data_IF_734777257864
#
_entry.id   IF_734777257864
#
_cell.length_a   1.000
_cell.length_b   1.000
_cell.length_c   1.000
_cell.angle_alpha   90.00
_cell.angle_beta   90.00
_cell.angle_gamma   90.00
#
_symmetry.space_group_name_H-M   'P 1'
#
loop_
_entity.id
_entity.type
_entity.pdbx_description
1 polymer ?
#
# COMPACT_ATOMS: atom_id res chain seq x y z
N UNK A 1 8.39 -11.50 -4.38
CA UNK A 1 7.09 -12.51 -3.98
C UNK A 1 7.34 -13.64 -5.63
N UNK A 2 7.13 -14.27 -4.96
CA UNK A 2 6.73 -15.68 -5.97
C UNK A 2 4.96 -15.37 -6.48
N UNK A 3 5.00 -15.62 -8.38
CA UNK A 3 3.67 -15.37 -8.63
C UNK A 3 2.79 -16.51 -9.15
N UNK A 4 1.93 -16.53 -8.82
CA UNK A 4 1.22 -17.99 -9.83
C UNK A 4 0.03 -17.78 -10.91
N UNK A 5 -0.49 -17.86 -11.49
CA UNK A 5 -1.26 -17.56 -12.17
C UNK A 5 -2.66 -18.89 -12.57
N UNK A 6 -3.45 -18.38 -12.64
CA UNK A 6 -4.43 -19.38 -13.12
C UNK A 6 -4.95 -19.14 -14.54
N UNK A 7 -4.29 -20.05 -15.22
CA UNK A 7 -4.58 -20.11 -16.87
C UNK A 7 -5.57 -20.59 -17.24
N UNK A 8 -6.81 -20.58 -18.27
CA UNK A 8 -7.48 -20.89 -18.32
C UNK A 8 -7.70 -21.23 -20.10
N UNK A 9 -7.59 -22.59 -20.96
CA UNK A 9 -7.53 -22.29 -22.10
C UNK A 9 -8.67 -21.93 -22.81
N UNK A 10 -9.17 -21.78 -23.81
CA UNK A 10 -10.13 -21.01 -24.08
C UNK A 10 -11.31 -21.66 -25.10
N UNK A 11 -10.44 -22.94 -25.26
CA UNK A 11 -11.23 -23.98 -26.22
C UNK A 11 -12.20 -25.16 -25.42
N UNK A 12 -11.18 -25.80 -24.33
CA UNK A 12 -11.67 -27.04 -23.54
C UNK A 12 -12.22 -26.32 -22.18
N UNK A 13 -12.28 -25.64 -21.90
CA UNK A 13 -12.19 -24.50 -20.27
C UNK A 13 -11.72 -25.44 -19.78
N UNK A 14 -10.92 -25.92 -19.33
CA UNK A 14 -9.67 -26.32 -18.34
C UNK A 14 -8.91 -25.40 -17.63
N UNK A 15 -8.81 -25.48 -16.52
CA UNK A 15 -8.07 -24.24 -15.60
C UNK A 15 -7.00 -25.16 -15.27
N UNK A 16 -5.59 -24.51 -15.29
CA UNK A 16 -4.42 -24.95 -14.73
C UNK A 16 -3.55 -23.71 -14.15
N UNK A 17 -2.92 -23.97 -12.54
CA UNK A 17 -1.66 -23.14 -12.32
C UNK A 17 -0.80 -23.42 -12.87
N UNK A 18 -0.13 -21.76 -12.88
CA UNK A 18 1.39 -21.56 -13.36
C UNK A 18 2.12 -21.10 -12.76
N UNK A 19 3.40 -21.40 -12.33
CA UNK A 19 4.07 -20.26 -11.42
C UNK A 19 4.93 -19.22 -12.61
N UNK A 20 4.88 -17.90 -12.51
CA UNK A 20 5.25 -17.01 -13.01
C UNK A 20 6.47 -16.62 -13.01
N UNK A 21 7.82 -16.11 -14.15
CA UNK A 21 7.80 -15.71 -15.45
C UNK A 21 7.68 -17.61 -16.08
N UNK A 22 6.19 -18.05 -16.95
CA UNK A 22 6.71 -18.61 -17.82
C UNK A 22 5.88 -18.98 -19.56
N UNK A 23 6.74 -19.44 -20.21
CA UNK A 23 6.53 -19.68 -21.60
C UNK A 23 5.30 -19.90 -21.85
N UNK A 24 5.22 -19.05 -23.15
CA UNK A 24 3.95 -19.94 -23.47
C UNK A 24 3.76 -21.18 -24.38
N UNK A 25 4.56 -21.59 -24.93
CA UNK A 25 5.01 -22.88 -25.94
C UNK A 25 4.42 -24.01 -24.26
N UNK A 26 5.19 -24.15 -23.06
CA UNK A 26 4.81 -24.77 -21.95
C UNK A 26 3.26 -24.38 -21.50
N UNK A 27 2.95 -23.66 -21.65
CA UNK A 27 1.70 -23.43 -20.95
C UNK A 27 1.07 -24.09 -22.20
N UNK A 28 0.97 -24.10 -23.67
CA UNK A 28 -0.28 -24.49 -24.73
C UNK A 28 0.25 -26.13 -24.66
N UNK A 29 1.28 -26.27 -24.21
CA UNK A 29 1.87 -28.11 -24.34
C UNK A 29 1.03 -28.79 -22.99
N UNK A 30 0.99 -27.76 -21.80
CA UNK A 30 0.19 -28.47 -21.19
C UNK A 30 -1.44 -28.36 -20.91
N UNK A 31 -1.83 -27.83 -21.93
CA UNK A 31 -3.26 -27.99 -22.63
C UNK A 31 -3.45 -28.77 -23.22
N UNK A 32 -2.15 -29.51 -24.18
CA UNK A 32 -2.57 -30.14 -25.27
C UNK A 32 -2.61 -29.40 -26.48
N UNK A 33 -1.81 -28.42 -26.45
CA UNK A 33 -2.11 -27.32 -28.11
C UNK A 33 -0.74 -27.31 -28.65
N UNK A 34 -0.84 -26.85 -29.59
CA UNK A 34 0.71 -26.34 -30.17
C UNK A 34 0.36 -24.36 -30.26
N UNK A 35 1.44 -23.78 -29.67
CA UNK A 35 1.51 -22.26 -29.31
C UNK A 35 0.74 -21.68 -30.18
N UNK A 36 0.84 -22.23 -31.84
CA UNK A 36 -0.37 -21.45 -32.66
C UNK A 36 -1.58 -21.43 -32.36
N UNK A 37 -1.87 -22.65 -32.00
CA UNK A 37 -3.54 -22.82 -31.63
C UNK A 37 -3.98 -22.23 -30.71
N UNK A 38 -3.41 -22.07 -28.98
CA UNK A 38 -3.59 -21.79 -28.25
C UNK A 38 -4.48 -20.56 -28.09
N UNK A 39 -5.45 -20.77 -27.23
CA UNK A 39 -5.92 -19.43 -26.55
C UNK A 39 -6.57 -19.57 -25.19
N UNK A 40 -5.82 -18.81 -24.25
CA UNK A 40 -5.99 -18.77 -23.31
C UNK A 40 -6.02 -17.37 -22.45
N UNK A 41 -6.93 -17.55 -21.27
CA UNK A 41 -7.64 -16.34 -20.25
C UNK A 41 -6.74 -16.67 -19.25
N UNK A 42 -6.08 -15.30 -18.67
CA UNK A 42 -5.92 -15.58 -17.57
C UNK A 42 -6.87 -14.94 -16.24
N UNK A 43 -7.59 -15.90 -15.41
CA UNK A 43 -8.54 -16.22 -14.55
C UNK A 43 -7.80 -15.17 -13.36
N UNK A 44 -6.82 -14.95 -12.55
CA UNK A 44 -6.26 -14.14 -11.77
C UNK A 44 -4.97 -14.60 -11.38
N UNK A 45 -4.39 -14.07 -10.53
CA UNK A 45 -3.08 -14.49 -9.96
C UNK A 45 -3.13 -14.46 -8.51
N UNK A 46 -2.76 -15.81 -7.85
CA UNK A 46 -3.27 -16.09 -6.43
C UNK A 46 -2.99 -15.04 -5.69
N UNK A 47 -1.43 -14.20 -5.27
CA UNK A 47 -0.78 -13.59 -3.91
C UNK A 47 -1.80 -12.11 -4.51
N UNK A 48 -2.44 -12.02 -5.68
CA UNK A 48 -2.75 -10.23 -6.02
C UNK A 48 -3.96 -10.58 -6.46
N UNK A 49 -4.74 -10.90 -5.67
CA UNK A 49 -6.64 -11.43 -5.72
C UNK A 49 -7.27 -10.13 -6.40
N UNK A 50 -7.12 -9.07 -5.77
CA UNK A 50 -7.58 -7.76 -6.53
C UNK A 50 -6.98 -7.31 -7.33
N UNK A 51 -6.01 -7.73 -8.59
CA UNK A 51 -5.25 -7.63 -9.74
C UNK A 51 -6.45 -7.31 -10.51
N UNK A 52 -6.45 -6.37 -11.69
CA UNK A 52 -7.35 -6.54 -12.80
C UNK A 52 -6.42 -7.20 -13.72
N UNK A 53 -6.80 -8.47 -13.66
CA UNK A 53 -6.27 -9.49 -14.95
C UNK A 53 -6.80 -9.45 -16.33
N UNK A 54 -8.05 -8.56 -16.48
CA UNK A 54 -8.64 -9.05 -17.77
C UNK A 54 -8.26 -8.40 -18.43
N UNK A 55 -7.84 -8.84 -20.03
CA UNK A 55 -7.84 -8.66 -21.30
C UNK A 55 -6.10 -8.72 -21.53
N UNK A 56 -5.46 -8.63 -20.58
CA UNK A 56 -3.87 -8.51 -20.40
C UNK A 56 -3.84 -9.95 -20.53
N UNK A 57 -2.12 -9.66 -21.26
CA UNK A 57 -1.56 -10.55 -22.19
C UNK A 57 -0.05 -11.41 -21.23
N UNK A 58 -0.22 -12.71 -21.13
CA UNK A 58 0.39 -13.03 -20.26
C UNK A 58 2.23 -12.49 -20.08
N UNK A 59 2.62 -11.70 -20.86
CA UNK A 59 3.78 -11.29 -20.72
C UNK A 59 3.86 -9.85 -19.93
N UNK A 60 3.02 -9.40 -20.02
CA UNK A 60 2.66 -8.20 -18.69
C UNK A 60 2.82 -9.09 -17.41
N UNK A 61 2.25 -10.14 -17.19
CA UNK A 61 2.06 -10.75 -15.89
C UNK A 61 3.29 -11.53 -15.60
N UNK A 62 4.52 -12.24 -16.60
CA UNK A 62 6.08 -12.59 -16.55
C UNK A 62 6.81 -11.44 -16.43
N UNK A 63 6.55 -10.03 -16.72
CA UNK A 63 7.10 -9.09 -16.54
C UNK A 63 6.92 -8.84 -15.16
N UNK A 64 5.36 -8.53 -14.56
CA UNK A 64 5.78 -8.36 -13.04
C UNK A 64 6.14 -9.19 -12.18
N UNK A 65 5.99 -10.44 -12.43
CA UNK A 65 6.54 -11.78 -11.70
C UNK A 65 8.03 -11.44 -11.57
N UNK A 66 8.89 -10.90 -12.79
CA UNK A 66 10.61 -10.65 -12.67
C UNK A 66 10.13 -8.95 -11.41
N UNK A 67 9.40 -8.09 -11.97
CA UNK A 67 9.30 -6.79 -11.32
C UNK A 67 9.02 -7.02 -10.04
N UNK A 68 8.48 -8.34 -9.19
CA UNK A 68 7.94 -8.20 -7.95
C UNK A 68 8.93 -8.96 -6.96
N UNK A 69 9.63 -9.58 -7.79
CA UNK A 69 10.13 -10.70 -7.23
C UNK A 69 10.59 -10.48 -5.47
N UNK A 70 11.44 -9.20 -5.59
CA UNK A 70 12.19 -8.50 -3.98
C UNK A 70 11.50 -7.64 -3.54
N UNK A 71 10.08 -7.39 -4.53
CA UNK A 71 9.23 -6.57 -3.32
C UNK A 71 8.69 -7.24 -1.96
N UNK A 72 8.39 -6.37 -1.29
CA UNK A 72 7.47 -7.40 -0.23
C UNK A 72 5.89 -6.99 -0.33
N UNK A 73 5.57 -7.93 -0.37
CA UNK A 73 4.05 -8.58 -0.56
C UNK A 73 3.00 -7.82 -0.35
N UNK A 74 3.24 -7.25 1.25
CA UNK A 74 2.12 -6.29 1.91
C UNK A 74 2.10 -4.75 1.38
N UNK A 75 3.35 -4.60 0.75
CA UNK A 75 3.65 -3.42 -0.20
C UNK A 75 2.99 -3.61 -1.12
N UNK A 76 2.87 -4.52 -2.48
CA UNK A 76 2.42 -4.51 -3.31
C UNK A 76 0.84 -4.67 -3.33
N UNK A 77 0.40 -5.17 -2.37
CA UNK A 77 -1.61 -5.46 -1.70
C UNK A 77 -1.96 -3.94 -1.72
N UNK A 78 -1.17 -3.08 -0.44
CA UNK A 78 -1.27 -1.73 -0.30
C UNK A 78 -1.47 -0.91 -1.05
N UNK A 79 -0.30 -1.09 -2.25
CA UNK A 79 -0.78 -0.24 -3.49
C UNK A 79 -1.53 -0.60 -4.61
N UNK A 80 -2.20 -1.56 -4.69
CA UNK A 80 -3.44 -2.54 -5.37
C UNK A 80 -4.66 -1.60 -4.65
N UNK A 81 -4.63 -1.61 -3.15
CA UNK A 81 -5.66 -1.15 -2.53
C UNK A 81 -5.91 0.38 -2.74
N UNK A 82 -4.69 0.79 -2.66
CA UNK A 82 -5.00 2.29 -2.14
C UNK A 82 -4.61 3.40 -3.94
N UNK A 83 -4.23 2.62 -5.07
CA UNK A 83 -3.70 3.36 -5.83
C UNK A 83 -4.46 2.67 -6.95
N UNK A 84 -4.37 1.33 -7.41
CA UNK A 84 -5.02 1.25 -8.71
C UNK A 84 -4.39 -0.74 -9.17
N UNK A 85 -5.76 -1.51 -9.70
CA UNK A 85 -5.70 -2.60 -10.03
C UNK A 85 -5.42 -2.99 -11.43
N UNK A 86 -4.83 -1.97 -12.46
CA UNK A 86 -4.52 -1.95 -13.28
C UNK A 86 -2.49 -2.96 -13.27
N UNK A 87 -2.62 -4.08 -14.11
CA UNK A 87 -1.51 -4.38 -14.17
C UNK A 87 -0.29 -3.19 -14.19
N UNK A 88 -0.81 -2.54 -15.36
CA UNK A 88 0.37 -1.53 -15.90
C UNK A 88 0.43 -0.26 -15.11
N UNK A 89 -0.40 0.11 -14.17
CA UNK A 89 0.64 0.90 -13.01
C UNK A 89 1.47 0.24 -12.16
N UNK A 90 0.92 -1.05 -11.93
CA UNK A 90 1.77 -1.91 -11.20
C UNK A 90 3.43 -1.76 -11.96
N UNK A 91 3.15 -2.43 -13.36
CA UNK A 91 4.78 -1.88 -13.65
C UNK A 91 5.30 -1.15 -13.81
N UNK A 92 4.83 0.03 -13.84
CA UNK A 92 5.27 1.54 -13.86
C UNK A 92 5.71 2.09 -12.37
N UNK A 93 4.87 1.34 -11.26
CA UNK A 93 5.10 1.58 -9.82
C UNK A 93 6.81 1.89 -9.83
N UNK A 94 7.14 2.72 -8.40
CA UNK A 94 8.47 3.03 -8.03
C UNK A 94 8.53 2.28 -6.34
N UNK A 95 8.22 0.95 -6.06
CA UNK A 95 8.30 0.20 -4.25
C UNK A 95 9.38 0.72 -3.82
N UNK A 96 10.21 1.02 -4.59
CA UNK A 96 11.48 1.58 -3.29
C UNK A 96 11.37 2.46 -2.56
N UNK A 97 10.41 3.76 -2.77
CA UNK A 97 9.84 4.73 -2.30
C UNK A 97 8.63 4.55 -1.29
N UNK A 98 7.80 3.25 -1.07
CA UNK A 98 6.72 2.80 -0.62
C UNK A 98 6.93 2.17 0.80
N UNK A 99 6.12 2.84 1.37
CA UNK A 99 6.77 2.49 3.15
C UNK A 99 5.03 2.28 3.36
N UNK A 100 4.65 0.70 4.52
CA UNK A 100 3.93 0.43 5.02
C UNK A 100 4.26 0.72 6.68
N UNK A 101 3.12 0.96 7.21
CA UNK A 101 3.19 1.01 8.89
C UNK A 101 2.23 0.07 9.48
N UNK A 102 2.52 -0.96 9.89
CA UNK A 102 1.26 -1.70 9.72
C UNK A 102 0.76 -1.80 11.15
N UNK A 103 1.11 -1.02 11.90
CA UNK A 103 0.52 -1.17 13.33
C UNK A 103 0.15 0.50 13.35
N UNK A 104 -0.44 1.13 12.12
CA UNK A 104 -1.01 2.88 11.98
C UNK A 104 -2.33 2.63 11.89
N UNK A 105 -3.25 2.28 12.62
CA UNK A 105 -4.81 2.22 12.00
C UNK A 105 -5.47 3.55 11.83
N UNK A 106 -4.55 4.92 12.89
CA UNK A 106 -5.44 5.91 12.78
C UNK A 106 -4.47 7.24 12.64
N UNK A 107 -5.25 8.44 13.00
CA UNK A 107 -4.06 9.23 12.53
C UNK A 107 -3.22 9.72 13.73
N UNK A 108 -4.26 9.15 14.96
CA UNK A 108 -3.75 9.37 16.85
C UNK A 108 -2.58 8.34 16.20
N UNK A 109 -2.44 7.69 16.19
CA UNK A 109 -1.43 6.56 16.06
C UNK A 109 0.02 6.90 14.91
N UNK A 110 -0.54 7.18 13.72
CA UNK A 110 0.08 7.78 13.07
C UNK A 110 1.29 8.99 13.42
N UNK A 111 0.18 10.03 14.41
CA UNK A 111 0.84 11.17 15.06
C UNK A 111 2.09 10.66 16.38
N UNK A 112 1.49 9.59 16.86
CA UNK A 112 2.39 8.76 18.14
C UNK A 112 3.98 8.57 17.34
N UNK A 113 3.68 7.29 16.54
CA UNK A 113 4.90 7.04 15.62
C UNK A 113 5.43 7.55 15.16
N UNK A 114 4.93 9.01 14.56
CA UNK A 114 6.31 9.61 13.81
C UNK A 114 6.66 10.58 14.50
N UNK A 115 6.22 10.74 15.93
CA UNK A 115 7.03 12.03 17.34
C UNK A 115 7.69 10.84 18.19
N UNK A 116 7.45 9.47 18.14
CA UNK A 116 8.02 8.78 19.00
C UNK A 116 8.97 7.95 18.40
N UNK A 117 8.73 7.09 17.34
CA UNK A 117 9.44 6.13 16.86
C UNK A 117 10.36 6.87 15.84
N UNK A 118 9.88 7.63 14.45
CA UNK A 118 10.43 8.51 13.50
C UNK A 118 11.35 9.52 14.48
N UNK A 119 10.68 10.30 15.19
CA UNK A 119 11.44 11.38 15.99
C UNK A 119 11.60 12.31 15.00
N UNK A 120 10.54 13.14 14.30
CA UNK A 120 9.93 14.19 13.44
C UNK A 120 9.98 15.17 14.63
N UNK A 121 10.93 15.78 14.24
CA UNK A 121 11.59 17.26 14.31
C UNK A 121 10.38 18.36 14.40
N UNK A 122 9.33 19.00 14.85
CA UNK A 122 8.12 19.47 14.68
C UNK A 122 9.60 21.24 14.83
N UNK A 123 9.60 22.04 14.01
CA UNK A 123 9.51 23.58 13.67
C UNK A 123 8.49 24.40 14.54
N UNK A 124 9.04 24.87 15.83
CA UNK A 124 7.87 26.07 16.38
C UNK A 124 6.97 26.09 15.88
N UNK A 125 6.69 26.68 14.71
CA UNK A 125 5.51 27.42 13.59
C UNK A 125 4.53 26.13 13.29
N UNK A 126 5.20 25.25 13.64
CA UNK A 126 3.78 23.84 12.98
C UNK A 126 3.67 24.00 14.49
N UNK A 127 4.16 23.37 15.71
CA UNK A 127 4.00 23.08 16.54
C UNK A 127 2.87 24.13 16.56
N UNK A 128 2.82 25.39 16.82
CA UNK A 128 1.77 26.37 17.31
C UNK A 128 0.65 26.38 16.30
N UNK A 129 0.62 25.38 15.71
CA UNK A 129 -0.75 25.26 14.87
C UNK A 129 -1.47 23.62 15.19
N UNK A 130 -1.15 23.42 16.01
CA UNK A 130 -1.49 22.20 17.29
C UNK A 130 -2.39 22.73 18.91
N UNK A 131 -1.25 23.79 18.78
CA UNK A 131 -1.62 24.39 20.52
C UNK A 131 -2.95 24.67 20.52
N UNK A 132 -3.42 24.08 21.75
CA UNK A 132 -4.85 24.78 21.91
C UNK A 132 -4.65 25.55 23.41
N UNK A 133 -4.51 26.99 22.78
CA UNK A 133 -4.09 28.13 23.71
C UNK A 133 -5.44 28.15 24.61
N UNK A 134 -6.08 28.28 24.66
CA UNK A 134 -7.23 28.23 26.20
C UNK A 134 -7.00 27.23 26.57
N UNK A 135 -6.83 25.76 26.70
CA UNK A 135 -6.37 24.99 27.56
C UNK A 135 -5.32 25.18 28.10
N UNK A 136 -4.02 25.38 27.36
CA UNK A 136 -2.83 25.65 27.94
C UNK A 136 -3.12 26.83 28.74
N UNK A 137 -3.54 27.68 28.69
CA UNK A 137 -2.97 29.12 29.47
C UNK A 137 -4.26 29.07 30.43
N UNK A 138 -5.40 27.98 30.49
CA UNK A 138 -6.16 27.40 31.61
C UNK A 138 -5.52 27.02 32.74
N UNK A 139 -4.35 25.76 31.93
CA UNK A 139 -3.65 25.03 33.49
C UNK A 139 -2.65 25.89 33.25
N UNK A 140 -1.92 26.67 33.06
CA UNK A 140 -1.35 27.45 33.93
C UNK A 140 -1.75 28.24 34.67
N UNK A 141 -3.07 28.99 34.63
CA UNK A 141 -3.52 29.70 35.38
C UNK A 141 -3.70 29.48 37.04
N UNK A 142 -4.23 27.58 36.57
CA UNK A 142 -4.96 26.83 37.69
C UNK A 142 -3.83 26.55 38.84
N UNK A 143 -2.30 26.40 38.30
CA UNK A 143 -0.94 25.62 38.60
C UNK A 143 -0.52 27.04 39.65
N UNK A 144 -0.38 28.07 38.85
CA UNK A 144 -0.18 29.46 39.87
C UNK A 144 -1.35 30.18 41.02
N UNK A 145 -1.89 29.44 40.37
CA UNK A 145 -3.40 30.15 41.66
C UNK A 145 -3.98 31.28 41.12
N UNK A 146 -3.48 31.36 39.73
CA UNK A 146 -3.90 33.07 38.84
C UNK A 146 -5.38 33.08 39.09
N UNK A 147 -5.62 34.73 38.53
CA UNK A 147 -6.98 35.12 38.32
C UNK A 147 -7.41 36.23 37.24
N UNK A 148 -8.21 36.24 36.83
CA UNK A 148 -8.62 37.47 35.70
C UNK A 148 -9.28 38.27 36.68
N UNK A 149 -8.78 39.73 36.78
CA UNK A 149 -9.68 40.67 36.95
C UNK A 149 -9.34 41.78 35.43
N UNK A 150 -10.03 42.72 36.38
CA UNK A 150 -10.34 44.36 35.40
C UNK A 150 -9.30 44.52 34.71
N UNK A 151 -7.62 44.30 35.25
CA UNK A 151 -6.94 44.66 34.82
C UNK A 151 -6.00 44.27 33.92
N UNK A 152 -6.48 42.35 33.87
CA UNK A 152 -5.89 41.72 32.96
C UNK A 152 -5.61 40.19 34.05
N UNK A 153 -4.83 39.44 33.33
CA UNK A 153 -3.78 38.30 34.38
C UNK A 153 -3.63 38.43 35.38
N UNK A 154 -3.88 38.04 37.17
CA UNK A 154 -3.09 38.41 37.87
C UNK A 154 -2.28 36.97 38.64
N UNK A 155 -1.62 36.86 39.26
CA UNK A 155 -0.82 35.98 40.05
C UNK A 155 -0.42 36.75 41.27
N UNK A 156 -0.55 35.81 41.99
CA UNK A 156 0.36 36.62 43.54
C UNK A 156 0.84 35.55 44.34
N UNK A 157 2.39 35.45 44.01
CA UNK A 157 3.03 34.12 44.76
C UNK A 157 3.78 34.74 45.92
#
# INVERSE_FOLDING_TARGET
MELTALIMDDVTKKVKQFSLPVELEYVASEFGFYVGDVSITIQSIEELPDLDVERSPLFVFNELAEKLEDVDEDIVLSFIESNSSDPKELLNAEFDDCWLYPEVATDRELGEYLVEEVGVELSKEKLLLYIDYEKFGRDVRLEEGGSFVDKGYFVSR
#
